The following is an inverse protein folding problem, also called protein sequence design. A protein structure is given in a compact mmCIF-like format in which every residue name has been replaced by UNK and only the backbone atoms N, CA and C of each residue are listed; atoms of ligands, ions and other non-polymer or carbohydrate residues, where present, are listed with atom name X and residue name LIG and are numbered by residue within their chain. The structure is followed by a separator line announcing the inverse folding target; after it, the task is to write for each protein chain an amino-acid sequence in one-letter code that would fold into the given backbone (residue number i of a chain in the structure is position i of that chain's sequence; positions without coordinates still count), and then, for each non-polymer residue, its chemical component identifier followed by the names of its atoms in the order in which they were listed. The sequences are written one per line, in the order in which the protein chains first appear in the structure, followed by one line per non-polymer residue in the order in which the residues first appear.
data_IF_387485256251
#
_entry.id   IF_387485256251
#
_cell.length_a   1.000
_cell.length_b   1.000
_cell.length_c   1.000
_cell.angle_alpha   90.00
_cell.angle_beta   90.00
_cell.angle_gamma   90.00
#
_symmetry.space_group_name_H-M   'P 1'
#
loop_
_entity.id
_entity.type
_entity.pdbx_description
1 polymer ?
#
# COMPACT_ATOMS: atom_id res chain seq x y z
N UNK A 1 -5.77 32.21 3.56
CA UNK A 1 -5.96 31.25 1.79
C UNK A 1 -4.97 30.19 2.10
N UNK A 2 -4.95 28.69 2.20
CA UNK A 2 -4.35 27.69 2.55
C UNK A 2 -3.16 27.29 1.17
N UNK A 3 -1.81 27.32 1.62
CA UNK A 3 -1.34 27.52 0.59
C UNK A 3 -1.24 25.73 -0.14
N UNK A 4 -1.33 25.61 -1.58
CA UNK A 4 -1.36 24.09 -2.09
C UNK A 4 -0.94 23.10 -1.30
N UNK A 5 0.49 23.30 -0.67
CA UNK A 5 1.17 21.83 -0.03
C UNK A 5 0.24 21.69 1.13
N UNK A 6 -0.23 22.63 1.88
CA UNK A 6 -1.39 22.18 3.24
C UNK A 6 -2.22 21.52 2.65
N UNK A 7 -3.11 21.90 1.74
CA UNK A 7 -4.09 21.09 1.06
C UNK A 7 -3.78 19.21 1.06
N UNK A 8 -2.92 19.48 0.09
CA UNK A 8 -2.45 17.82 -0.13
C UNK A 8 -1.29 17.02 0.90
N UNK A 9 -1.44 17.89 1.92
CA UNK A 9 -0.98 17.08 3.42
C UNK A 9 -2.40 16.76 3.86
N UNK A 10 -3.12 17.59 3.87
CA UNK A 10 -4.33 17.19 4.91
C UNK A 10 -5.25 16.08 3.52
N UNK A 11 -5.16 16.06 2.79
CA UNK A 11 -5.49 15.06 1.83
C UNK A 11 -4.78 13.17 1.84
N UNK A 12 -3.54 13.73 2.12
CA UNK A 12 -2.89 12.37 2.37
C UNK A 12 -2.98 11.69 3.99
N UNK A 13 -2.98 12.98 4.99
CA UNK A 13 -3.41 12.52 6.07
C UNK A 13 -5.12 11.58 6.58
N UNK A 14 -6.07 12.59 5.77
CA UNK A 14 -7.76 11.85 5.75
C UNK A 14 -7.42 10.84 4.74
N UNK A 15 -6.43 10.43 3.97
CA UNK A 15 -6.52 9.04 3.63
C UNK A 15 -5.91 7.97 4.30
N UNK A 16 -4.58 8.14 4.84
CA UNK A 16 -4.17 7.30 6.14
C UNK A 16 -5.69 7.22 6.91
N UNK A 17 -5.86 8.22 7.39
CA UNK A 17 -7.04 7.99 8.24
C UNK A 17 -8.15 7.06 8.18
N UNK A 18 -8.22 7.11 6.49
CA UNK A 18 -9.81 6.14 6.51
C UNK A 18 -9.03 5.26 6.24
N UNK A 19 -7.95 4.77 5.96
CA UNK A 19 -7.15 3.48 5.82
C UNK A 19 -7.01 2.65 7.27
N UNK A 20 -6.61 3.42 8.03
CA UNK A 20 -6.52 3.01 9.55
C UNK A 20 -8.14 2.61 9.97
N UNK A 21 -9.06 3.43 9.69
CA UNK A 21 -10.78 3.29 9.91
C UNK A 21 -10.90 1.81 9.56
N UNK A 22 -10.30 1.61 7.81
CA UNK A 22 -10.79 0.53 7.77
C UNK A 22 -10.56 -0.74 8.50
N UNK A 23 -8.74 -0.73 8.57
CA UNK A 23 -8.70 -1.81 9.56
C UNK A 23 -8.96 -2.13 11.00
N UNK A 24 -9.16 -0.94 11.91
CA UNK A 24 -10.11 -0.84 12.85
C UNK A 24 -11.42 -2.02 12.84
N UNK A 25 -12.24 -1.09 11.91
CA UNK A 25 -13.50 -1.53 11.58
C UNK A 25 -13.85 -2.97 11.32
N UNK A 26 -12.62 -3.84 10.95
CA UNK A 26 -12.27 -5.49 10.16
C UNK A 26 -11.57 -5.74 11.60
N UNK A 27 -11.36 -5.40 12.67
CA UNK A 27 -11.00 -5.92 14.25
C UNK A 27 -9.49 -5.84 13.67
N UNK A 28 -8.43 -5.40 13.33
CA UNK A 28 -7.27 -5.65 12.84
C UNK A 28 -6.66 -4.16 13.37
N UNK A 29 -5.22 -4.36 13.29
CA UNK A 29 -4.32 -2.92 13.36
C UNK A 29 -3.68 -3.23 12.34
N UNK A 30 -3.62 -1.52 11.79
CA UNK A 30 -2.78 -1.61 10.40
C UNK A 30 -0.46 -2.15 11.30
N UNK A 31 -0.31 -3.15 10.06
CA UNK A 31 1.00 -3.33 10.32
C UNK A 31 1.86 -2.28 10.32
N UNK A 32 2.83 -2.07 11.09
CA UNK A 32 3.77 -0.63 10.63
C UNK A 32 4.53 -0.88 9.86
N UNK A 33 5.15 -2.22 9.04
CA UNK A 33 5.96 -2.39 7.84
C UNK A 33 5.65 -2.08 6.81
N UNK A 34 4.10 -2.04 6.81
CA UNK A 34 3.30 -1.40 5.53
C UNK A 34 2.69 0.57 5.63
N UNK A 35 2.64 0.77 7.08
CA UNK A 35 2.73 2.36 7.19
C UNK A 35 4.80 2.64 6.42
N UNK A 36 5.33 1.98 7.49
CA UNK A 36 6.48 2.36 6.81
C UNK A 36 6.85 2.38 5.16
N UNK A 37 6.29 1.52 4.55
CA UNK A 37 6.13 1.29 2.78
C UNK A 37 5.60 2.76 2.52
N UNK A 38 4.31 2.90 2.90
CA UNK A 38 3.65 3.68 2.22
C UNK A 38 3.93 5.22 2.18
N UNK A 39 4.68 5.65 3.92
CA UNK A 39 5.30 6.63 4.16
C UNK A 39 6.44 6.67 3.48
N UNK A 40 7.43 6.25 3.05
CA UNK A 40 8.67 6.14 2.63
C UNK A 40 9.31 6.39 1.15
N UNK A 41 7.84 5.88 0.61
CA UNK A 41 8.19 5.58 -0.68
C UNK A 41 8.27 7.16 -1.89
N UNK A 42 9.22 6.88 -2.10
CA UNK A 42 9.66 7.68 -2.89
C UNK A 42 9.85 7.74 -4.46
N UNK A 43 9.60 8.06 -5.52
CA UNK A 43 9.43 8.15 -6.92
C UNK A 43 11.12 8.24 -7.11
N UNK A 44 11.59 7.28 -8.00
CA UNK A 44 13.45 7.26 -8.63
C UNK A 44 13.62 8.75 -9.80
N UNK A 45 14.58 9.39 -10.13
CA UNK A 45 14.63 10.07 -10.64
C UNK A 45 14.31 9.82 -12.25
N UNK A 46 13.31 10.49 -12.44
CA UNK A 46 12.75 10.74 -14.11
C UNK A 46 11.95 9.25 -14.13
N UNK A 47 11.00 9.48 -12.93
CA UNK A 47 10.22 7.95 -12.58
C UNK A 47 8.59 8.55 -12.78
N UNK A 48 8.11 8.47 -13.91
CA UNK A 48 6.56 8.86 -13.64
C UNK A 48 5.75 8.41 -13.01
N UNK A 49 4.57 8.88 -12.10
CA UNK A 49 3.80 8.66 -11.69
C UNK A 49 3.05 7.23 -11.68
N UNK A 50 2.98 7.02 -12.94
CA UNK A 50 2.18 5.14 -13.09
C UNK A 50 2.98 4.38 -12.78
N UNK A 51 4.23 4.70 -13.35
CA UNK A 51 5.61 3.33 -12.82
C UNK A 51 5.78 3.43 -11.48
N UNK A 52 6.10 4.31 -11.07
CA UNK A 52 5.76 4.66 -9.30
C UNK A 52 4.94 3.77 -8.55
N UNK A 53 3.47 4.18 -8.88
CA UNK A 53 2.65 3.67 -8.76
C UNK A 53 2.49 1.88 -9.36
N UNK A 54 2.96 1.55 -10.06
CA UNK A 54 2.97 -0.15 -10.65
C UNK A 54 4.06 -0.54 -9.73
N UNK A 55 5.60 0.17 -9.85
CA UNK A 55 6.94 -0.18 -8.72
C UNK A 55 6.32 -0.63 -7.30
N UNK A 56 5.19 0.46 -6.75
CA UNK A 56 4.73 -0.04 -5.39
C UNK A 56 3.83 -0.76 -5.52
N UNK A 57 3.13 -1.23 -5.98
CA UNK A 57 2.05 -2.26 -6.09
C UNK A 57 2.52 -3.64 -6.76
N UNK A 58 2.98 -3.65 -7.31
CA UNK A 58 4.47 -4.90 -7.66
C UNK A 58 5.32 -5.24 -6.25
N UNK A 59 5.67 -4.26 -6.16
CA UNK A 59 6.72 -4.10 -4.08
C UNK A 59 5.17 -5.06 -3.49
N UNK A 60 4.56 -4.73 -3.55
CA UNK A 60 2.79 -5.36 -2.31
C UNK A 60 2.79 -6.55 -2.77
N UNK A 61 2.50 -6.59 -3.99
CA UNK A 61 2.35 -8.31 -4.83
C UNK A 61 3.46 -8.90 -4.24
N UNK A 62 4.58 -8.48 -4.71
CA UNK A 62 5.68 -9.86 -4.21
C UNK A 62 5.47 -10.17 -2.21
N UNK A 63 6.03 -9.06 -1.63
CA UNK A 63 5.78 -9.32 -0.11
C UNK A 63 4.75 -10.37 0.16
N UNK A 64 3.24 -9.99 -0.73
CA UNK A 64 1.96 -10.87 -0.32
C UNK A 64 2.07 -12.27 -0.93
N UNK A 65 2.49 -12.68 -1.87
CA UNK A 65 2.91 -13.47 -2.51
C UNK A 65 3.75 -14.42 -2.10
N UNK A 66 5.20 -13.98 -1.70
CA UNK A 66 6.12 -14.76 -1.11
C UNK A 66 6.49 -14.37 -0.10
N UNK A 67 5.85 -13.74 0.91
CA UNK A 67 6.66 -12.65 2.15
C UNK A 67 5.66 -13.47 3.14
N UNK A 68 4.59 -13.83 2.59
CA UNK A 68 3.46 -14.43 3.80
C UNK A 68 3.02 -15.86 4.60
N UNK A 69 4.10 -16.88 3.54
CA UNK A 69 3.59 -17.85 3.40
C UNK A 69 2.49 -18.62 3.36
N UNK A 70 1.65 -17.07 3.39
CA UNK A 70 0.63 -17.77 2.51
C UNK A 70 0.25 -17.16 1.30
N UNK A 71 0.72 -18.28 0.32
CA UNK A 71 0.57 -17.91 -0.85
C UNK A 71 -0.60 -17.56 -1.46
N UNK A 72 -1.20 -15.90 -1.29
CA UNK A 72 -2.70 -15.69 -1.65
C UNK A 72 -2.71 -15.62 -2.85
N UNK A 73 -4.52 -16.17 -2.92
CA UNK A 73 -4.33 -16.70 -4.30
C UNK A 73 -4.21 -17.48 -5.08
N UNK A 74 -3.24 -18.65 -4.48
CA UNK A 74 -2.72 -19.78 -4.99
C UNK A 74 -3.85 -21.16 -5.70
N UNK A 75 -5.06 -20.74 -4.81
CA UNK A 75 -6.29 -21.37 -5.32
C UNK A 75 -6.50 -21.20 -7.08
N UNK A 76 -6.40 -19.94 -7.26
CA UNK A 76 -6.59 -19.34 -8.52
C UNK A 76 -6.00 -19.73 -9.91
N UNK A 77 -5.14 -21.28 -9.82
CA UNK A 77 -4.28 -21.48 -10.27
C UNK A 77 -3.51 -21.31 -11.28
N UNK A 78 -2.00 -19.92 -10.58
CA UNK A 78 -0.92 -19.83 -10.87
C UNK A 78 -0.87 -18.36 -10.33
N UNK A 79 0.19 -17.33 -10.96
CA UNK A 79 0.40 -16.02 -9.81
C UNK A 79 -0.76 -15.37 -9.99
N UNK A 80 -1.60 -14.70 -9.48
CA UNK A 80 -2.69 -14.12 -9.17
C UNK A 80 -2.00 -12.75 -9.75
N UNK A 81 -3.64 -11.88 -10.11
CA UNK A 81 -3.36 -10.61 -10.17
C UNK A 81 -4.31 -10.05 -9.18
N UNK A 82 -3.77 -9.09 -8.25
CA UNK A 82 -4.29 -8.64 -7.24
C UNK A 82 -4.89 -7.31 -7.24
N UNK A 83 -6.43 -7.33 -6.60
CA UNK A 83 -6.93 -6.25 -6.52
C UNK A 83 -7.06 -5.83 -5.25
N UNK A 84 -6.03 -4.45 -5.32
CA UNK A 84 -6.01 -3.95 -4.03
C UNK A 84 -7.68 -3.27 -2.97
N UNK A 85 -7.44 -2.93 -1.87
CA UNK A 85 -8.78 -2.55 -1.90
C UNK A 85 -8.93 -1.04 -2.07
N UNK A 86 -9.66 -0.06 -1.87
CA UNK A 86 -10.06 0.76 -2.24
C UNK A 86 -9.20 2.41 -1.79
N UNK A 87 -9.35 2.10 0.13
CA UNK A 87 -8.34 2.94 0.90
C UNK A 87 -6.97 2.53 0.55
N UNK A 88 -6.59 1.46 0.27
CA UNK A 88 -5.59 1.20 -0.04
C UNK A 88 -5.02 1.67 -1.20
N UNK A 89 -5.69 2.15 -2.75
CA UNK A 89 -5.68 2.95 -4.02
C UNK A 89 -5.53 4.39 -3.45
N UNK A 90 -6.43 4.69 -2.60
CA UNK A 90 -6.65 6.30 -2.10
C UNK A 90 -4.75 6.30 -1.40
N UNK A 91 -4.60 5.89 -0.26
CA UNK A 91 -3.58 6.53 0.25
C UNK A 91 -2.45 6.76 -0.64
N UNK A 92 -1.98 5.31 -1.87
CA UNK A 92 -1.20 5.72 -2.68
C UNK A 92 -0.99 6.57 -3.65
N UNK A 93 -2.34 7.11 -3.95
CA UNK A 93 -3.17 8.45 -5.19
C UNK A 93 -1.98 9.50 -4.12
N UNK A 94 -2.62 9.45 -3.14
CA UNK A 94 -1.84 10.72 -2.56
C UNK A 94 -0.85 10.89 -1.98
N UNK A 95 -0.02 9.85 -2.29
CA UNK A 95 1.83 9.70 -1.46
C UNK A 95 2.42 9.64 -3.09
N UNK A 96 1.80 8.96 -4.36
CA UNK A 96 2.42 9.13 -5.54
C UNK A 96 1.44 9.97 -6.77
N UNK A 97 1.58 11.35 -6.56
CA UNK A 97 1.07 12.99 -7.25
C UNK A 97 1.01 12.65 -8.87
N UNK A 98 -0.59 12.45 -9.72
CA UNK A 98 0.04 12.47 -10.97
C UNK A 98 -1.23 12.32 -11.58
N UNK A 99 -1.63 12.54 -13.14
CA UNK A 99 -2.76 12.01 -13.62
C UNK A 99 -2.76 10.25 -13.23
N UNK A 100 -4.26 10.29 -13.04
CA UNK A 100 -5.08 8.98 -12.93
C UNK A 100 -5.60 8.50 -13.64
N UNK A 101 -4.95 7.00 -14.85
CA UNK A 101 -6.33 6.94 -15.52
C UNK A 101 -7.00 5.93 -14.69
N UNK A 102 -8.13 5.60 -14.33
CA UNK A 102 -9.07 4.99 -13.54
C UNK A 102 -9.18 3.46 -14.54
N UNK A 103 -9.31 2.40 -14.31
CA UNK A 103 -8.97 1.06 -15.26
C UNK A 103 -10.41 0.73 -14.11
N UNK A 104 -11.28 -0.39 -14.66
CA UNK A 104 -11.97 -1.19 -14.28
C UNK A 104 -11.15 -2.54 -13.94
N UNK A 105 -11.04 -2.67 -12.38
CA UNK A 105 -10.64 -3.98 -12.05
C UNK A 105 -10.71 -4.74 -13.44
N UNK A 106 -9.42 -5.98 -13.38
CA UNK A 106 -9.55 -7.16 -14.06
C UNK A 106 -10.71 -8.50 -13.78
N UNK A 107 -11.26 -8.61 -14.58
CA UNK A 107 -12.55 -9.76 -14.08
C UNK A 107 -11.84 -11.56 -14.55
N UNK A 108 -11.00 -11.88 -15.20
CA UNK A 108 -10.29 -13.11 -15.60
C UNK A 108 -10.04 -14.19 -14.46
N UNK A 109 -10.22 -15.20 -14.41
CA UNK A 109 -10.29 -16.36 -13.23
C UNK A 109 -9.10 -15.88 -12.35
N UNK A 110 -7.50 -15.77 -12.72
CA UNK A 110 -6.86 -15.22 -11.98
C UNK A 110 -6.95 -14.15 -11.16
N UNK A 111 -7.66 -13.34 -10.64
CA UNK A 111 -8.26 -12.17 -9.96
C UNK A 111 -8.06 -12.60 -8.78
N UNK A 112 -7.43 -11.74 -7.79
CA UNK A 112 -7.32 -12.03 -5.99
C UNK A 112 -7.94 -11.05 -5.74
N UNK A 113 -8.57 -10.93 -5.42
CA UNK A 113 -9.09 -9.60 -4.30
C UNK A 113 -8.42 -9.24 -2.68
N UNK A 114 -7.59 -8.74 -3.09
CA UNK A 114 -6.54 -8.48 -1.31
C UNK A 114 -7.64 -7.58 -0.46
N UNK A 115 -8.03 -8.22 0.37
CA UNK A 115 -8.72 -7.80 1.48
C UNK A 115 -8.06 -7.17 2.66
N UNK A 116 -8.67 -6.48 4.06
CA UNK A 116 -7.57 -6.02 5.04
C UNK A 116 -7.28 -7.48 5.96
N UNK A 117 -8.18 -8.18 5.84
CA UNK A 117 -7.37 -9.30 7.04
C UNK A 117 -5.68 -9.41 6.08
N UNK A 118 -5.76 -10.20 4.85
CA UNK A 118 -5.04 -10.39 3.94
C UNK A 118 -3.42 -9.67 3.93
N UNK A 119 -4.01 -8.44 4.22
CA UNK A 119 -2.70 -6.78 4.46
C UNK A 119 -2.56 -7.24 6.06
N UNK A 120 -3.35 -7.25 6.86
CA UNK A 120 -2.98 -7.01 8.36
C UNK A 120 -2.30 -8.71 8.36
N UNK A 121 -2.20 -9.58 8.37
CA UNK A 121 -1.70 -10.91 8.43
C UNK A 121 -0.43 -11.14 7.71
N UNK A 122 -0.17 -10.07 6.80
CA UNK A 122 0.83 -10.62 6.06
C UNK A 122 2.33 -9.95 6.38
N UNK A 123 3.29 -10.82 6.09
CA UNK A 123 4.90 -10.62 6.85
C UNK A 123 5.61 -9.34 6.21
N UNK A 124 5.13 -8.38 7.15
CA UNK A 124 5.75 -6.77 6.68
C UNK A 124 7.29 -6.88 6.60
N UNK A 125 7.93 -6.01 5.94
CA UNK A 125 9.63 -5.63 6.62
C UNK A 125 9.83 -5.06 7.70
N UNK A 126 10.51 -5.87 8.83
CA UNK A 126 10.88 -5.10 9.85
C UNK A 126 11.29 -3.54 9.84
N UNK A 127 10.62 -2.51 10.44
CA UNK A 127 11.14 -1.08 10.71
C UNK A 127 11.90 -1.37 12.10
N UNK A 128 13.32 -1.40 11.11
CA UNK A 128 14.42 -1.18 12.12
C UNK A 128 14.52 0.71 12.82
N UNK A 129 13.87 0.39 14.00
CA UNK A 129 14.08 1.74 14.87
C UNK A 129 15.18 1.87 14.90
N UNK A 130 16.21 2.78 14.22
CA UNK A 130 17.52 3.83 14.36
C UNK A 130 17.16 4.58 15.62
N UNK A 131 16.39 4.22 16.84
CA UNK A 131 17.54 4.97 17.73
C UNK A 131 19.05 4.31 18.10
N UNK A 132 19.93 5.10 17.21
CA UNK A 132 20.64 5.41 17.87
C UNK A 132 21.16 6.13 19.20
N UNK A 133 21.06 5.40 20.20
CA UNK A 133 21.39 5.38 21.44
C UNK A 133 22.66 5.97 21.26
N UNK A 134 23.05 7.30 21.26
CA UNK A 134 24.06 7.91 21.73
C UNK A 134 24.83 8.55 23.53
N UNK A 135 25.27 7.21 23.91
CA UNK A 135 25.37 7.06 24.57
C UNK A 135 26.95 7.82 24.52
N UNK A 136 26.72 8.71 25.33
CA UNK A 136 27.62 10.03 25.67
C UNK A 136 28.27 9.07 26.89
#
# INVERSE_FOLDING_TARGET
MASRSSLVAASTEAAFEAFWVEFTQNGFNVPEGLIFLLRNFTLKHGETPKDGRARFYRRLWCLLWYGTQQTLGANVGGQPTYVFPPTLKRVVRNIIHGELVDRPDPTHTRVYKINIGDLANAKWPTVKNNRKQKKK
#
